data_IF_969168164996
#
_entry.id   IF_969168164996
#
_cell.length_a   1.000
_cell.length_b   1.000
_cell.length_c   1.000
_cell.angle_alpha   90.00
_cell.angle_beta   90.00
_cell.angle_gamma   90.00
#
_symmetry.space_group_name_H-M   'P 1'
#
loop_
_entity.id
_entity.type
_entity.pdbx_description
1 polymer ?
#
# COMPACT_ATOMS: atom_id res chain seq x y z
N UNK A 1 23.13 -20.92 -13.09
CA UNK A 1 22.92 -19.73 -13.10
C UNK A 1 21.48 -19.41 -12.73
N UNK A 2 20.79 -18.85 -11.82
CA UNK A 2 19.57 -18.27 -11.38
C UNK A 2 19.43 -17.65 -10.46
N UNK A 3 19.61 -16.62 -10.82
CA UNK A 3 19.48 -15.50 -9.57
C UNK A 3 18.01 -15.49 -8.94
N UNK A 4 17.36 -15.49 -7.76
CA UNK A 4 15.99 -15.49 -7.68
C UNK A 4 15.40 -14.09 -8.44
N UNK A 5 14.26 -14.47 -9.46
CA UNK A 5 13.69 -13.40 -10.14
C UNK A 5 13.29 -12.03 -9.26
N UNK A 6 13.74 -10.95 -9.38
CA UNK A 6 13.30 -10.05 -8.71
C UNK A 6 12.85 -8.63 -9.60
N UNK A 7 11.23 -8.41 -8.99
CA UNK A 7 10.91 -7.08 -9.58
C UNK A 7 10.69 -6.12 -8.13
N UNK A 8 11.32 -5.10 -9.07
CA UNK A 8 11.21 -3.44 -8.21
C UNK A 8 10.15 -2.68 -8.94
N UNK A 9 9.04 -2.43 -8.18
CA UNK A 9 7.82 -1.38 -8.45
C UNK A 9 7.95 -0.06 -7.91
N UNK A 10 7.33 0.85 -8.36
CA UNK A 10 6.93 2.25 -7.45
C UNK A 10 5.99 1.85 -6.44
N UNK A 11 5.69 2.28 -5.07
CA UNK A 11 4.64 2.64 -4.66
C UNK A 11 4.09 3.99 -4.59
N UNK A 12 3.72 4.83 -5.33
CA UNK A 12 3.71 6.40 -5.10
C UNK A 12 2.60 6.56 -4.00
N UNK A 13 3.06 7.61 -2.92
CA UNK A 13 2.05 8.38 -1.73
C UNK A 13 1.42 9.31 -2.90
N UNK A 14 0.33 9.90 -1.69
CA UNK A 14 -0.53 10.66 -2.24
C UNK A 14 -0.81 11.37 -0.99
N UNK A 15 -0.95 12.86 -1.55
CA UNK A 15 -1.44 13.73 -0.16
C UNK A 15 -3.12 13.93 -0.22
N UNK A 16 -3.80 14.37 0.50
CA UNK A 16 -5.38 14.79 0.63
C UNK A 16 -5.27 15.97 0.46
N UNK A 17 -5.55 16.81 -0.79
CA UNK A 17 -5.37 18.38 -0.41
C UNK A 17 -6.57 19.14 0.19
N UNK A 18 -7.47 18.33 0.59
CA UNK A 18 -8.47 18.46 1.54
C UNK A 18 -8.76 17.41 2.08
N UNK A 19 -9.53 17.00 3.72
CA UNK A 19 -10.41 16.09 4.13
C UNK A 19 -11.42 16.40 4.73
N UNK A 20 -12.86 15.94 4.39
CA UNK A 20 -14.24 16.62 4.58
C UNK A 20 -14.80 15.54 5.22
N UNK A 21 -15.03 15.08 6.79
CA UNK A 21 -15.71 14.12 7.31
C UNK A 21 -17.53 14.69 7.07
N UNK A 22 -18.16 13.97 6.25
CA UNK A 22 -19.61 14.23 6.48
C UNK A 22 -20.37 13.50 6.81
N UNK A 23 -19.65 12.49 7.42
CA UNK A 23 -20.87 11.17 9.04
C UNK A 23 -19.93 10.69 9.51
N UNK A 24 -20.89 9.57 10.10
CA UNK A 24 -20.33 8.33 10.75
C UNK A 24 -21.16 7.15 10.31
N UNK A 25 -20.52 6.39 9.76
CA UNK A 25 -21.61 4.92 8.75
C UNK A 25 -21.34 4.02 9.80
N UNK A 26 -22.85 2.99 9.55
CA UNK A 26 -22.96 2.10 10.17
C UNK A 26 -21.78 0.99 10.88
N UNK A 27 -21.09 0.92 9.38
CA UNK A 27 -19.91 0.08 9.75
C UNK A 27 -18.64 0.19 10.56
N UNK A 28 -19.05 1.84 11.29
CA UNK A 28 -17.80 1.84 12.17
C UNK A 28 -16.51 3.00 11.09
N UNK A 29 -17.02 3.11 9.68
CA UNK A 29 -16.25 4.28 8.89
C UNK A 29 -16.99 5.35 9.44
N UNK A 30 -16.61 6.50 8.48
CA UNK A 30 -16.65 7.97 8.03
C UNK A 30 -17.18 7.83 6.55
N UNK A 31 -18.01 8.32 6.20
CA UNK A 31 -17.97 9.38 4.94
C UNK A 31 -17.30 10.39 4.60
N UNK A 32 -16.68 10.40 3.75
CA UNK A 32 -15.61 11.05 3.38
C UNK A 32 -15.36 11.94 2.04
N UNK A 33 -15.28 13.17 2.11
CA UNK A 33 -15.09 14.18 0.89
C UNK A 33 -13.75 14.63 0.60
N UNK A 34 -12.82 14.32 -0.45
CA UNK A 34 -11.51 14.75 -0.16
C UNK A 34 -11.21 14.73 -1.63
N UNK A 35 -10.04 15.65 -2.32
CA UNK A 35 -8.97 15.16 -3.17
C UNK A 35 -7.96 14.87 -3.06
N UNK A 36 -7.65 13.25 -3.75
CA UNK A 36 -6.20 13.00 -3.93
C UNK A 36 -5.77 13.45 -5.13
N UNK A 37 -4.34 13.79 -4.23
CA UNK A 37 -3.08 13.95 -4.99
C UNK A 37 -1.88 13.12 -5.28
N UNK A 38 -1.62 12.36 -6.33
CA UNK A 38 -0.48 11.50 -5.73
C UNK A 38 0.99 12.42 -6.46
N UNK A 39 1.90 12.14 -5.38
CA UNK A 39 2.60 12.77 -5.50
C UNK A 39 4.37 12.22 -6.26
N UNK A 40 5.12 12.78 -6.89
CA UNK A 40 6.32 12.22 -6.97
C UNK A 40 7.13 11.84 -5.48
N UNK A 41 6.45 11.06 -4.59
CA UNK A 41 7.59 10.22 -4.00
C UNK A 41 6.61 9.11 -3.40
N UNK A 42 7.46 8.17 -3.04
CA UNK A 42 7.04 6.95 -2.36
C UNK A 42 8.02 5.74 -2.26
N UNK A 43 7.60 4.66 -1.64
CA UNK A 43 8.07 3.54 -1.51
C UNK A 43 8.91 2.72 -2.51
N UNK A 44 9.73 1.96 -2.94
CA UNK A 44 9.93 0.97 -3.50
C UNK A 44 9.59 -0.44 -3.03
N UNK A 45 8.94 -1.43 -3.90
CA UNK A 45 8.21 -2.83 -3.10
C UNK A 45 9.08 -3.31 -4.08
N UNK A 46 10.35 -4.30 -3.50
CA UNK A 46 10.52 -5.67 -4.17
C UNK A 46 9.88 -6.77 -3.98
N UNK A 47 9.30 -7.33 -4.84
CA UNK A 47 9.19 -8.70 -5.08
C UNK A 47 10.07 -9.65 -5.43
N UNK A 48 9.95 -11.11 -4.82
CA UNK A 48 10.94 -11.66 -5.12
C UNK A 48 9.79 -13.55 -5.56
N UNK A 49 9.65 -13.93 -6.65
CA UNK A 49 9.03 -14.85 -6.89
C UNK A 49 9.81 -16.32 -5.92
N UNK A 50 8.49 -16.88 -5.00
CA UNK A 50 8.89 -18.06 -3.97
C UNK A 50 8.17 -19.19 -4.66
N UNK A 51 8.33 -20.70 -4.62
CA UNK A 51 7.86 -21.70 -5.03
C UNK A 51 6.91 -21.92 -3.24
N UNK A 52 5.64 -22.05 -3.72
CA UNK A 52 4.68 -22.85 -2.63
C UNK A 52 3.51 -21.79 -2.62
N UNK A 53 2.14 -21.98 -1.60
CA UNK A 53 1.33 -21.51 -1.51
C UNK A 53 0.75 -21.00 -0.64
N UNK A 54 1.69 -21.08 0.44
CA UNK A 54 1.85 -20.77 1.74
C UNK A 54 1.14 -19.32 1.69
N UNK A 55 0.23 -18.66 2.58
CA UNK A 55 1.02 -17.45 3.25
C UNK A 55 1.08 -17.77 4.44
N UNK A 56 2.96 -17.49 4.41
CA UNK A 56 3.50 -16.95 5.91
C UNK A 56 3.89 -15.47 6.03
N UNK A 57 3.86 -14.73 7.11
CA UNK A 57 4.67 -13.27 7.93
C UNK A 57 5.85 -13.77 8.18
N UNK A 58 6.93 -13.53 7.56
CA UNK A 58 7.96 -13.97 7.46
C UNK A 58 9.20 -12.95 8.21
N UNK A 59 8.48 -12.05 8.78
CA UNK A 59 9.16 -11.00 9.70
C UNK A 59 8.09 -10.49 10.45
N UNK A 60 8.45 -10.72 12.14
CA UNK A 60 7.80 -9.68 12.98
C UNK A 60 7.91 -7.98 13.04
N UNK A 61 6.61 -7.19 13.12
CA UNK A 61 7.29 -5.85 13.09
C UNK A 61 7.72 -5.93 14.71
N UNK A 62 9.04 -5.33 15.18
CA UNK A 62 9.56 -4.93 16.57
C UNK A 62 8.54 -4.38 17.48
#
# INVERSE_FOLDING_TARGET
>A
MSGAEKLTLPAPAKINLFLHVTGRRSDGYHTLETLLAPIDYGDRVTLTLRAGSEIVRTRGVA
#
